data_IF_316856068580
#
_entry.id   IF_316856068580
#
_cell.length_a   1.000
_cell.length_b   1.000
_cell.length_c   1.000
_cell.angle_alpha   90.00
_cell.angle_beta   90.00
_cell.angle_gamma   90.00
#
_symmetry.space_group_name_H-M   'P 1'
#
loop_
_entity.id
_entity.type
_entity.pdbx_description
1 polymer ?
#
# COMPACT_ATOMS: atom_id res chain seq x y z
N UNK A 1 -13.34 9.78 -13.01
CA UNK A 1 -12.89 8.51 -13.02
C UNK A 1 -12.14 7.52 -12.05
N UNK A 2 -11.77 6.26 -12.41
CA UNK A 2 -11.51 5.50 -11.39
C UNK A 2 -10.06 5.07 -11.54
N UNK A 3 -9.42 5.30 -10.76
CA UNK A 3 -8.07 4.93 -10.85
C UNK A 3 -7.62 3.73 -9.09
N UNK A 4 -7.14 2.99 -10.03
CA UNK A 4 -5.80 1.78 -9.04
C UNK A 4 -4.77 2.67 -9.04
N UNK A 5 -4.39 3.34 -7.86
CA UNK A 5 -2.94 3.31 -7.16
C UNK A 5 -2.28 1.95 -6.63
N UNK A 6 -1.17 1.33 -7.05
CA UNK A 6 -0.49 -0.03 -6.50
C UNK A 6 0.16 0.33 -5.99
N UNK A 7 0.62 0.21 -5.50
CA UNK A 7 2.05 -0.11 -4.37
C UNK A 7 2.90 -1.54 -4.04
N UNK A 8 3.65 -1.85 -4.08
CA UNK A 8 4.62 -3.10 -3.95
C UNK A 8 4.62 -3.16 -2.26
N UNK A 9 4.53 -2.22 -1.64
CA UNK A 9 4.70 -2.19 -0.25
C UNK A 9 4.12 -1.33 0.55
N UNK A 10 3.82 -1.80 1.46
CA UNK A 10 3.06 -0.76 2.98
C UNK A 10 3.10 -0.92 4.12
N UNK A 11 4.64 -0.55 4.68
CA UNK A 11 5.28 -1.21 6.27
C UNK A 11 4.34 -0.84 6.82
N UNK A 12 4.14 -1.46 8.52
CA UNK A 12 3.84 -1.35 9.51
C UNK A 12 3.75 0.09 10.44
N UNK A 13 4.72 0.99 9.75
CA UNK A 13 5.16 2.22 10.40
C UNK A 13 5.01 3.06 9.11
N UNK A 14 4.38 4.80 9.39
CA UNK A 14 4.86 5.48 7.92
C UNK A 14 5.60 5.44 7.91
N UNK A 15 5.58 5.10 6.12
CA UNK A 15 6.70 5.54 5.15
C UNK A 15 6.68 6.15 4.39
N UNK A 16 7.62 6.77 3.45
CA UNK A 16 7.70 7.41 2.62
C UNK A 16 7.11 7.34 1.21
N UNK A 17 6.97 5.91 0.98
CA UNK A 17 5.95 5.56 0.16
C UNK A 17 4.25 5.74 0.22
N UNK A 18 4.06 5.60 1.72
CA UNK A 18 2.83 5.72 2.27
C UNK A 18 2.58 7.62 2.07
N UNK A 19 3.30 8.26 2.51
CA UNK A 19 2.85 9.81 2.30
C UNK A 19 2.65 10.07 0.87
N UNK A 20 3.90 9.40 0.00
CA UNK A 20 3.39 9.67 -1.26
C UNK A 20 2.14 8.91 -2.39
N UNK A 21 1.54 7.82 -1.57
CA UNK A 21 0.03 7.36 -2.31
C UNK A 21 -0.63 8.03 -1.86
N UNK A 22 -0.94 8.39 -0.01
CA UNK A 22 -1.60 8.99 0.32
C UNK A 22 -1.79 10.58 -0.03
N UNK A 23 -0.53 11.50 -0.37
CA UNK A 23 -0.51 12.44 -1.36
C UNK A 23 -1.27 12.42 -2.60
N UNK A 24 -0.91 11.61 -3.49
CA UNK A 24 -1.61 11.58 -4.62
C UNK A 24 -2.58 11.29 -5.21
N UNK A 25 -3.15 10.26 -4.12
CA UNK A 25 -5.09 10.06 -3.79
C UNK A 25 -5.58 11.28 -2.89
N UNK A 26 -4.97 11.87 -2.73
CA UNK A 26 -5.80 13.14 -2.02
C UNK A 26 -5.93 13.59 -3.47
N UNK A 27 -4.57 14.09 -4.04
CA UNK A 27 -4.74 15.32 -5.16
C UNK A 27 -6.05 14.75 -6.38
N UNK A 28 -5.79 13.32 -6.92
CA UNK A 28 -7.23 12.63 -7.01
C UNK A 28 -8.15 12.78 -6.68
N UNK A 29 -8.43 12.73 -5.42
CA UNK A 29 -9.77 12.92 -5.44
C UNK A 29 -10.12 14.70 -4.88
N UNK A 30 -9.36 15.26 -4.96
CA UNK A 30 -10.05 16.79 -4.88
C UNK A 30 -10.39 17.28 -6.09
N UNK A 31 -9.38 16.26 -7.31
CA UNK A 31 -9.84 16.61 -8.73
C UNK A 31 -11.79 15.72 -8.96
N UNK A 32 -11.83 15.04 -8.15
CA UNK A 32 -12.94 14.15 -8.50
C UNK A 32 -13.13 12.82 -8.54
N UNK A 33 -11.48 12.62 -8.54
CA UNK A 33 -11.88 11.00 -9.00
C UNK A 33 -12.15 10.25 -7.80
N UNK A 34 -12.37 9.00 -8.13
CA UNK A 34 -12.39 7.55 -7.44
C UNK A 34 -11.08 6.71 -7.41
N UNK A 35 -10.69 6.98 -5.29
CA UNK A 35 -9.14 6.21 -6.02
C UNK A 35 -9.12 5.54 -4.73
N UNK A 36 -8.25 4.09 -5.23
CA UNK A 36 -8.28 3.11 -4.18
C UNK A 36 -7.17 2.82 -4.45
N UNK A 37 -6.63 2.63 -3.16
CA UNK A 37 -5.00 1.78 -3.71
C UNK A 37 -5.14 0.84 -3.03
N UNK A 38 -4.12 0.20 -3.40
CA UNK A 38 -3.31 -1.43 -3.67
C UNK A 38 -2.57 -1.49 -3.26
N UNK A 39 -2.38 -2.46 -1.66
CA UNK A 39 -0.74 -2.79 -1.30
C UNK A 39 -0.84 -4.30 -0.91
N UNK A 40 0.51 -4.62 -0.70
CA UNK A 40 0.40 -6.16 -0.19
C UNK A 40 0.42 -5.77 1.38
N UNK A 41 0.01 -7.19 1.94
CA UNK A 41 0.49 -7.64 2.81
C UNK A 41 2.02 -7.48 3.65
N UNK A 42 2.53 -7.42 3.12
CA UNK A 42 4.07 -7.39 3.39
C UNK A 42 4.75 -6.33 3.28
N UNK A 43 5.29 -6.03 5.00
CA UNK A 43 5.38 -7.37 5.42
C UNK A 43 4.23 -7.28 6.60
N UNK A 44 4.09 -8.06 7.42
CA UNK A 44 2.65 -8.65 8.33
C UNK A 44 2.78 -7.37 9.35
N UNK A 45 1.93 -7.16 10.30
CA UNK A 45 1.78 -5.88 11.34
C UNK A 45 1.08 -5.07 10.56
N UNK A 46 0.81 -4.40 9.65
CA UNK A 46 0.31 -3.37 9.00
C UNK A 46 -1.01 -3.23 9.42
N UNK A 47 -1.82 -1.80 9.05
CA UNK A 47 -2.95 -1.62 9.32
C UNK A 47 -3.81 -2.59 8.41
N UNK A 48 -5.23 -2.40 8.62
CA UNK A 48 -6.49 -3.48 7.81
C UNK A 48 -6.21 -2.83 6.58
N UNK A 49 -6.85 -3.56 5.93
CA UNK A 49 -7.98 -3.09 4.28
C UNK A 49 -8.80 -2.27 4.96
N UNK A 50 -8.94 -1.06 4.14
CA UNK A 50 -10.23 -0.18 4.01
C UNK A 50 -10.59 -0.05 2.81
N UNK A 51 -12.04 0.28 2.37
CA UNK A 51 -12.00 0.48 0.82
C UNK A 51 -11.54 1.26 0.42
N UNK A 52 -10.61 2.07 0.73
CA UNK A 52 -9.61 3.09 -0.02
C UNK A 52 -8.74 3.07 0.14
N UNK A 53 -8.48 1.44 0.81
CA UNK A 53 -6.62 1.38 1.17
C UNK A 53 -6.89 -0.40 1.01
N UNK A 54 -6.93 -1.18 0.00
CA UNK A 54 -7.09 -2.92 -0.08
C UNK A 54 -5.65 -3.52 0.03
N UNK A 55 -4.93 -3.96 1.01
CA UNK A 55 -4.27 -4.90 1.41
C UNK A 55 -4.25 -6.74 0.74
N UNK A 56 -3.55 -6.80 -0.09
CA UNK A 56 -3.72 -8.24 -1.30
C UNK A 56 -2.93 -8.83 -0.49
N UNK A 57 -3.22 -10.34 0.20
CA UNK A 57 -2.32 -11.58 0.39
C UNK A 57 -1.12 -11.52 -0.70
N UNK A 58 0.21 -11.64 -0.61
CA UNK A 58 1.66 -11.65 -1.87
C UNK A 58 2.57 -12.56 -1.28
N UNK A 59 2.89 -12.84 -2.52
CA UNK A 59 4.20 -13.94 -2.32
C UNK A 59 5.44 -13.31 -2.84
N UNK A 60 6.43 -13.25 -2.34
CA UNK A 60 7.63 -12.78 -2.95
C UNK A 60 8.08 -14.62 -2.79
N UNK A 61 8.71 -14.28 -4.22
CA UNK A 61 9.46 -15.64 -4.55
C UNK A 61 10.90 -15.74 -4.41
N UNK A 62 10.98 -14.49 -4.43
CA UNK A 62 12.96 -14.53 -4.62
C UNK A 62 13.51 -14.56 -2.45
N UNK A 63 12.65 -13.44 -1.65
CA UNK A 63 13.01 -14.07 -0.52
C UNK A 63 11.84 -14.66 0.58
N UNK A 64 11.67 -16.01 -0.10
CA UNK A 64 11.34 -17.60 0.49
C UNK A 64 12.31 -17.98 1.05
N UNK A 65 13.93 -17.50 1.40
CA UNK A 65 15.02 -18.01 2.06
C UNK A 65 15.74 -16.83 2.82
N UNK A 66 14.31 -16.36 4.02
CA UNK A 66 14.86 -14.95 5.08
C UNK A 66 15.58 -13.90 4.46
N UNK A 67 15.27 -12.36 4.80
CA UNK A 67 14.80 -11.71 6.39
C UNK A 67 13.71 -10.78 6.43
N UNK A 68 12.74 -10.84 7.12
CA UNK A 68 12.30 -9.55 7.40
C UNK A 68 13.32 -8.75 8.14
N UNK A 69 13.76 -8.00 7.97
CA UNK A 69 14.68 -6.97 9.22
C UNK A 69 13.27 -6.15 10.13
N UNK A 70 13.40 -6.69 10.92
CA UNK A 70 12.45 -5.85 12.16
C UNK A 70 13.15 -4.30 11.84
N UNK A 71 13.05 -2.92 11.82
CA UNK A 71 13.01 -2.34 11.70
C UNK A 71 12.06 -1.73 12.96
#
# INVERSE_FOLDING_TARGET
MRILLATNYQPPHTGGIQYAAESLKRCWRDEGHEVTWLSTDIPPGGRDSTEDNIRLPATNFLERWQCYTPV
#
